data_IF_674491843908
#
_entry.id   IF_674491843908
#
_cell.length_a   1.000
_cell.length_b   1.000
_cell.length_c   1.000
_cell.angle_alpha   90.00
_cell.angle_beta   90.00
_cell.angle_gamma   90.00
#
_symmetry.space_group_name_H-M   'P 1'
#
loop_
_entity.id
_entity.type
_entity.pdbx_description
1 polymer ?
#
# COMPACT_ATOMS: atom_id res chain seq x y z
N UNK A 1 -35.43 -6.18 34.05
CA UNK A 1 -35.19 -6.32 33.13
C UNK A 1 -33.59 -5.89 32.58
N UNK A 2 -32.32 -6.68 33.01
CA UNK A 2 -31.22 -6.90 33.18
C UNK A 2 -30.64 -6.70 31.31
N UNK A 3 -29.94 -5.79 31.31
CA UNK A 3 -28.98 -5.92 30.18
C UNK A 3 -28.02 -6.12 30.34
N UNK A 4 -27.20 -7.35 30.15
CA UNK A 4 -26.34 -8.04 30.71
C UNK A 4 -26.09 -9.34 29.72
N UNK A 5 -25.17 -9.19 29.44
CA UNK A 5 -24.57 -10.61 29.02
C UNK A 5 -24.55 -10.63 26.85
N UNK A 6 -24.45 -9.79 26.19
CA UNK A 6 -23.75 -9.66 24.77
C UNK A 6 -22.59 -10.58 25.10
N UNK A 7 -22.48 -11.70 24.80
CA UNK A 7 -21.12 -12.69 25.02
C UNK A 7 -20.13 -11.53 24.45
N UNK A 8 -19.07 -11.39 24.75
CA UNK A 8 -17.91 -10.45 24.56
C UNK A 8 -17.51 -11.56 23.14
N UNK A 9 -17.06 -10.89 22.24
CA UNK A 9 -16.81 -11.91 20.86
C UNK A 9 -15.78 -12.16 21.15
N UNK A 10 -15.40 -13.75 21.05
CA UNK A 10 -13.68 -14.17 21.46
C UNK A 10 -12.86 -13.88 20.59
N UNK A 11 -12.21 -12.86 20.48
CA UNK A 11 -10.79 -12.66 19.51
C UNK A 11 -10.07 -13.54 19.59
N UNK A 12 -10.30 -14.07 18.55
CA UNK A 12 -9.49 -15.46 18.37
C UNK A 12 -8.18 -14.76 17.33
N UNK A 13 -6.91 -14.61 17.82
CA UNK A 13 -5.35 -14.26 16.95
C UNK A 13 -5.06 -15.46 16.47
N UNK A 14 -5.61 -16.37 15.16
CA UNK A 14 -4.71 -17.15 14.78
C UNK A 14 -3.74 -16.62 14.28
N UNK A 15 -2.56 -17.21 14.30
CA UNK A 15 -1.26 -17.04 13.52
C UNK A 15 -1.82 -17.65 12.08
N UNK A 16 -2.02 -16.08 11.14
CA UNK A 16 -1.71 -16.18 9.65
C UNK A 16 -1.18 -16.39 9.14
N UNK A 17 -0.07 -16.92 8.75
CA UNK A 17 0.73 -17.33 7.82
C UNK A 17 0.28 -17.91 6.46
N UNK A 18 -0.27 -17.46 5.25
CA UNK A 18 -0.90 -17.91 4.41
C UNK A 18 -0.10 -19.08 3.73
N UNK A 19 -0.56 -20.20 3.83
CA UNK A 19 0.10 -21.46 3.10
C UNK A 19 -0.24 -21.20 1.92
N UNK A 20 1.00 -20.98 1.80
CA UNK A 20 1.89 -20.65 -0.38
C UNK A 20 1.81 -21.74 -0.54
N UNK A 21 1.88 -22.22 -1.85
CA UNK A 21 2.78 -22.96 -2.70
C UNK A 21 3.88 -21.82 -3.16
N UNK A 22 4.96 -22.40 -3.45
CA UNK A 22 6.17 -22.05 -4.50
C UNK A 22 5.74 -20.80 -5.34
N UNK A 23 4.78 -21.43 -6.43
CA UNK A 23 4.40 -20.31 -7.69
C UNK A 23 3.65 -19.22 -6.66
N UNK A 24 2.79 -19.58 -5.82
CA UNK A 24 2.07 -18.04 -5.40
C UNK A 24 3.03 -17.68 -4.64
N UNK A 25 4.19 -18.03 -4.03
CA UNK A 25 5.08 -17.31 -3.07
C UNK A 25 5.81 -16.15 -4.12
N UNK A 26 6.51 -17.24 -5.61
CA UNK A 26 7.16 -16.32 -6.22
C UNK A 26 5.96 -14.97 -7.45
N UNK A 27 4.85 -15.60 -7.61
CA UNK A 27 3.71 -14.19 -7.79
C UNK A 27 3.94 -13.26 -7.07
N UNK A 28 3.73 -13.37 -5.49
CA UNK A 28 3.77 -12.05 -4.46
C UNK A 28 5.18 -11.38 -4.67
N UNK A 29 6.72 -12.25 -4.89
CA UNK A 29 7.62 -11.35 -4.84
C UNK A 29 7.61 -10.63 -5.84
N UNK A 30 7.15 -11.27 -6.84
CA UNK A 30 6.72 -10.36 -8.23
C UNK A 30 6.39 -9.40 -8.35
N UNK A 31 5.45 -9.56 -7.59
CA UNK A 31 4.42 -8.02 -7.73
C UNK A 31 4.96 -7.19 -5.95
N UNK A 32 5.91 -7.79 -5.36
CA UNK A 32 6.73 -6.57 -4.51
C UNK A 32 7.09 -5.94 -4.91
N UNK A 33 7.99 -6.64 -6.05
CA UNK A 33 9.60 -5.90 -6.65
C UNK A 33 9.32 -4.97 -7.62
N UNK A 34 7.77 -5.32 -8.27
CA UNK A 34 6.65 -4.11 -9.23
C UNK A 34 6.37 -3.27 -8.63
N UNK A 35 5.57 -3.36 -7.21
CA UNK A 35 5.47 -2.37 -6.62
C UNK A 35 6.32 -1.57 -6.37
N UNK A 36 7.56 -2.16 -5.24
CA UNK A 36 8.46 -1.05 -4.53
C UNK A 36 9.12 -0.22 -5.78
N UNK A 37 9.14 -0.67 -7.39
CA UNK A 37 9.95 -0.04 -8.21
C UNK A 37 8.87 1.55 -8.37
N UNK A 38 7.66 0.64 -8.88
CA UNK A 38 6.37 1.74 -9.10
C UNK A 38 6.69 2.87 -8.14
N UNK A 39 6.37 2.63 -6.53
CA UNK A 39 6.01 3.64 -5.51
C UNK A 39 8.07 4.14 -5.33
N UNK A 40 8.84 4.03 -5.87
CA UNK A 40 10.15 4.72 -5.36
C UNK A 40 10.30 5.82 -6.69
N UNK A 41 9.54 5.50 -8.13
CA UNK A 41 9.18 6.57 -9.05
C UNK A 41 8.52 7.40 -9.06
N UNK A 42 7.21 7.16 -8.42
CA UNK A 42 5.90 7.87 -8.05
C UNK A 42 6.50 8.90 -7.02
N UNK A 43 7.29 8.69 -5.96
CA UNK A 43 8.12 9.26 -4.82
C UNK A 43 8.77 10.74 -5.44
N UNK A 44 10.04 10.36 -6.64
CA UNK A 44 10.98 10.84 -7.34
C UNK A 44 10.04 11.46 -8.05
N UNK A 45 9.12 11.77 -9.18
CA UNK A 45 8.35 12.36 -9.58
C UNK A 45 7.24 13.03 -8.65
N UNK A 46 6.88 12.92 -7.99
CA UNK A 46 6.22 13.65 -7.14
C UNK A 46 7.13 15.05 -6.34
N UNK A 47 8.68 14.35 -5.93
CA UNK A 47 9.68 15.75 -5.65
C UNK A 47 10.08 16.16 -7.07
N UNK A 48 9.67 15.77 -8.02
CA UNK A 48 9.79 16.88 -9.25
C UNK A 48 9.00 18.08 -9.30
N UNK A 49 7.65 17.49 -8.63
CA UNK A 49 6.49 18.73 -8.75
C UNK A 49 5.86 18.33 -9.87
N UNK A 50 5.82 17.15 -10.73
CA UNK A 50 4.75 16.68 -11.33
C UNK A 50 3.45 16.26 -11.22
N UNK A 51 2.28 16.80 -11.64
CA UNK A 51 1.16 16.80 -11.53
C UNK A 51 0.50 15.32 -11.06
N UNK A 52 -0.04 14.85 -10.20
CA UNK A 52 -0.73 13.56 -10.37
C UNK A 52 -1.53 12.86 -10.88
N UNK A 53 -2.06 13.91 -11.50
CA UNK A 53 -3.32 13.34 -12.62
C UNK A 53 -2.02 13.04 -13.72
N UNK A 54 -1.24 13.86 -14.64
CA UNK A 54 -0.58 12.94 -15.20
C UNK A 54 0.30 11.85 -14.66
N UNK A 55 0.64 11.90 -14.04
CA UNK A 55 1.50 10.58 -12.96
C UNK A 55 0.37 9.23 -13.34
N UNK A 56 -0.95 9.42 -13.11
CA UNK A 56 -1.66 8.79 -12.79
C UNK A 56 -1.63 8.16 -14.39
N UNK A 57 -1.90 9.16 -15.27
CA UNK A 57 -2.25 8.30 -16.70
C UNK A 57 -0.34 8.17 -17.02
N UNK A 58 0.15 8.18 -16.69
CA UNK A 58 1.92 7.72 -17.28
C UNK A 58 2.06 6.43 -16.50
N UNK A 59 1.66 6.36 -15.23
CA UNK A 59 2.08 5.30 -14.59
C UNK A 59 1.01 3.96 -14.90
N UNK A 60 -0.42 3.87 -15.08
CA UNK A 60 -0.82 2.91 -15.07
C UNK A 60 -0.35 2.03 -16.50
N UNK A 61 -0.19 2.68 -18.05
CA UNK A 61 0.33 1.64 -18.92
C UNK A 61 1.72 1.08 -18.59
N UNK A 62 2.49 1.74 -18.14
CA UNK A 62 4.05 1.99 -17.56
C UNK A 62 4.27 0.23 -16.71
N UNK A 63 3.58 0.87 -15.55
CA UNK A 63 4.09 -0.39 -14.75
C UNK A 63 2.78 -1.69 -14.71
N UNK A 64 2.07 -1.56 -15.74
CA UNK A 64 0.76 -2.24 -15.42
C UNK A 64 0.01 -2.58 -14.56
N UNK A 65 -0.13 -1.55 -13.96
CA UNK A 65 -1.53 -1.35 -12.69
C UNK A 65 -2.44 -0.77 -12.83
N UNK A 66 -3.56 -1.24 -12.38
CA UNK A 66 -4.42 -0.69 -12.26
C UNK A 66 -5.05 0.64 -11.35
N UNK A 67 -5.86 1.83 -11.29
CA UNK A 67 -5.97 3.18 -10.89
C UNK A 67 -6.42 2.84 -9.55
N UNK A 68 -6.64 1.50 -9.19
CA UNK A 68 -6.63 1.36 -7.82
C UNK A 68 -5.68 1.31 -7.07
N UNK A 69 -4.59 0.40 -7.60
CA UNK A 69 -3.00 0.16 -7.30
C UNK A 69 -2.08 0.99 -7.00
N UNK A 70 -2.44 2.28 -7.89
CA UNK A 70 -1.92 3.53 -8.11
C UNK A 70 -2.17 4.12 -6.70
N UNK A 71 -3.72 4.45 -6.91
CA UNK A 71 -4.52 5.01 -5.62
C UNK A 71 -3.79 4.47 -4.26
N UNK A 72 -3.75 3.27 -3.77
CA UNK A 72 -3.45 2.78 -2.66
C UNK A 72 -1.68 3.30 -2.66
N UNK A 73 -0.84 3.06 -3.67
CA UNK A 73 0.59 3.75 -3.67
C UNK A 73 0.70 4.51 -2.90
N UNK A 74 -0.04 5.44 -3.41
CA UNK A 74 0.11 7.32 -3.53
C UNK A 74 -0.19 7.35 -2.47
N UNK A 75 -1.36 6.77 -1.78
CA UNK A 75 -2.06 7.05 -0.47
C UNK A 75 -0.81 6.49 0.83
N UNK A 76 -0.20 5.02 0.50
CA UNK A 76 0.72 4.87 1.32
C UNK A 76 1.93 5.87 1.17
N UNK A 77 2.57 6.27 0.38
CA UNK A 77 3.56 7.02 0.37
C UNK A 77 3.94 8.46 0.36
N UNK A 78 1.98 9.19 0.34
CA UNK A 78 1.93 10.42 1.07
C UNK A 78 2.40 10.08 2.80
N UNK A 79 1.17 9.24 3.37
CA UNK A 79 1.55 8.60 4.54
C UNK A 79 3.09 8.71 5.14
N UNK A 80 3.85 8.29 4.51
CA UNK A 80 4.87 7.83 4.64
C UNK A 80 6.03 9.16 4.51
N UNK A 81 5.07 9.83 3.66
CA UNK A 81 6.26 11.51 3.48
C UNK A 81 5.76 12.70 4.24
N UNK A 82 5.01 12.42 5.20
CA UNK A 82 4.16 12.84 6.59
C UNK A 82 4.85 12.84 7.53
N UNK A 83 4.68 10.93 7.82
CA UNK A 83 5.59 10.73 8.99
C UNK A 83 6.85 11.43 9.03
N UNK A 84 7.79 11.44 8.10
CA UNK A 84 9.16 11.66 8.34
C UNK A 84 8.97 13.74 8.55
N UNK A 85 8.10 14.00 7.64
CA UNK A 85 7.86 15.75 7.64
C UNK A 85 7.90 15.88 9.49
N UNK A 86 6.73 15.15 9.95
CA UNK A 86 6.38 15.39 11.03
C UNK A 86 7.76 14.83 12.19
N UNK A 87 8.31 14.02 12.04
CA UNK A 87 9.47 13.54 12.77
C UNK A 87 10.83 14.40 12.65
N UNK A 88 10.93 15.29 11.48
CA UNK A 88 11.40 16.20 11.38
C UNK A 88 11.24 17.57 10.92
N UNK A 89 10.73 18.48 12.01
CA UNK A 89 10.05 19.39 12.02
C UNK A 89 11.42 20.55 11.86
N UNK A 90 11.28 21.17 10.69
CA UNK A 90 11.96 22.14 11.06
C UNK A 90 12.21 23.05 11.29
#
# INVERSE_FOLDING_TARGET
MKLSEWAKPQVRTYQTRPDLTPEQTAILDAYANLYGKAERRLFAAIQAGDALNDLKREFLPKFDITARQFNAMRIGLEGKIDAIKERRPN
#
